data_IF_943873384957
#
_entry.id   IF_943873384957
#
_cell.length_a   1.000
_cell.length_b   1.000
_cell.length_c   1.000
_cell.angle_alpha   90.00
_cell.angle_beta   90.00
_cell.angle_gamma   90.00
#
_symmetry.space_group_name_H-M   'P 1'
#
loop_
_entity.id
_entity.type
_entity.pdbx_description
1 polymer ?
#
# COMPACT_ATOMS: atom_id res chain seq x y z
N UNK A 1 8.24 -5.44 0.48
CA UNK A 1 6.45 -5.87 0.37
C UNK A 1 5.75 -6.27 -1.02
N UNK A 2 6.72 -5.33 -1.88
CA UNK A 2 6.59 -5.68 -3.32
C UNK A 2 7.65 -6.36 -4.09
N UNK A 3 6.76 -7.02 -5.29
CA UNK A 3 7.50 -8.07 -6.23
C UNK A 3 8.34 -7.69 -6.86
N UNK A 4 9.21 -8.11 -7.84
CA UNK A 4 10.43 -7.55 -8.74
C UNK A 4 10.44 -9.41 -9.45
N UNK A 5 10.45 -9.23 -10.59
CA UNK A 5 11.39 -10.50 -11.19
C UNK A 5 13.03 -10.33 -11.57
N UNK A 6 13.60 -9.49 -10.86
CA UNK A 6 14.73 -9.00 -11.60
C UNK A 6 15.51 -8.03 -10.49
N UNK A 7 15.25 -7.22 -9.52
CA UNK A 7 15.74 -6.77 -8.84
C UNK A 7 16.90 -6.79 -8.32
N UNK A 8 18.02 -6.65 -8.04
CA UNK A 8 19.05 -6.55 -7.31
C UNK A 8 18.69 -7.16 -5.94
N UNK A 9 19.54 -8.29 -5.30
CA UNK A 9 19.30 -8.83 -4.01
C UNK A 9 19.16 -7.76 -2.86
N UNK A 10 20.06 -7.13 -2.56
CA UNK A 10 20.44 -5.64 -1.80
C UNK A 10 19.44 -4.98 -1.69
N UNK A 11 18.46 -4.93 -2.79
CA UNK A 11 17.37 -3.90 -2.57
C UNK A 11 16.17 -4.57 -2.26
N UNK A 12 16.37 -6.24 -2.43
CA UNK A 12 14.78 -7.08 -2.18
C UNK A 12 13.94 -6.25 -0.75
N UNK A 13 15.13 -6.48 0.29
CA UNK A 13 14.90 -6.40 1.42
C UNK A 13 15.20 -5.20 2.52
N UNK A 14 16.45 -4.07 1.86
CA UNK A 14 16.90 -2.93 2.48
C UNK A 14 16.45 -1.54 1.71
N UNK A 15 15.36 -1.49 1.00
CA UNK A 15 14.86 -0.27 0.48
C UNK A 15 13.70 -0.14 0.43
N UNK A 16 13.17 0.31 0.55
CA UNK A 16 11.86 1.17 0.97
C UNK A 16 10.98 1.07 2.40
N UNK A 17 9.50 1.72 2.61
CA UNK A 17 9.19 1.93 3.77
C UNK A 17 7.74 1.36 4.11
N UNK A 18 7.50 0.62 5.22
CA UNK A 18 6.68 -0.31 5.36
C UNK A 18 4.86 0.37 4.37
N UNK A 19 4.09 -0.65 4.38
CA UNK A 19 3.04 -0.21 3.68
C UNK A 19 2.07 0.41 4.45
N UNK A 20 1.87 0.11 5.19
CA UNK A 20 0.96 0.88 6.26
C UNK A 20 1.23 2.02 7.15
N UNK A 21 2.68 2.38 6.81
CA UNK A 21 2.97 3.55 7.24
C UNK A 21 3.07 4.67 6.44
N UNK A 22 2.99 4.31 4.56
CA UNK A 22 2.88 5.34 3.34
C UNK A 22 1.54 5.45 3.59
N UNK A 23 0.82 4.73 3.86
CA UNK A 23 -0.92 4.65 3.51
C UNK A 23 -1.24 5.75 4.43
N UNK A 24 -1.40 5.57 5.76
CA UNK A 24 -1.72 6.24 6.60
C UNK A 24 -0.86 7.94 6.23
N UNK A 25 0.13 8.14 6.15
CA UNK A 25 0.70 9.26 5.99
C UNK A 25 0.02 9.86 4.37
N UNK A 26 -0.14 9.30 3.48
CA UNK A 26 -0.62 9.89 2.25
C UNK A 26 -2.24 9.79 2.78
N UNK A 27 -2.87 9.36 2.96
CA UNK A 27 -4.19 9.57 3.50
C UNK A 27 -4.14 10.47 4.28
N UNK A 28 -3.68 10.74 5.50
CA UNK A 28 -3.91 12.00 6.19
C UNK A 28 -3.09 13.42 5.26
N UNK A 29 -2.50 13.54 4.32
CA UNK A 29 -1.87 14.35 3.56
C UNK A 29 -2.84 14.45 2.98
N UNK A 30 -3.95 13.73 1.93
CA UNK A 30 -5.11 14.22 1.04
C UNK A 30 -6.02 14.64 2.02
N UNK A 31 -6.34 14.28 3.26
CA UNK A 31 -7.28 15.01 3.80
C UNK A 31 -7.02 16.30 4.28
N UNK A 32 -5.81 16.57 4.96
CA UNK A 32 -5.34 17.42 5.34
C UNK A 32 -5.34 18.76 3.99
N UNK A 33 -5.16 18.24 2.87
CA UNK A 33 -5.05 19.30 1.72
C UNK A 33 -6.68 19.07 1.18
N UNK A 34 -7.75 18.47 1.79
CA UNK A 34 -8.91 18.39 1.17
C UNK A 34 -8.84 18.04 -0.11
N UNK A 35 -8.13 17.07 -0.86
CA UNK A 35 -8.03 16.55 -1.83
C UNK A 35 -8.69 15.01 -1.86
N UNK A 36 -9.20 14.18 -0.92
CA UNK A 36 -9.06 12.61 -0.44
C UNK A 36 -10.13 12.63 -1.29
N UNK A 37 -11.48 13.36 -1.82
CA UNK A 37 -12.63 12.89 -2.25
C UNK A 37 -11.91 13.14 -3.98
N UNK A 38 -11.06 13.61 -4.77
CA UNK A 38 -10.63 14.15 -5.72
C UNK A 38 -9.41 13.17 -5.96
N UNK A 39 -8.71 12.53 -4.87
CA UNK A 39 -7.92 11.58 -5.61
C UNK A 39 -7.92 9.77 -5.07
N UNK A 40 -8.09 9.20 -5.63
CA UNK A 40 -8.11 8.15 -5.10
C UNK A 40 -6.89 6.92 -4.82
N UNK A 41 -6.90 6.40 -3.79
CA UNK A 41 -5.63 5.65 -2.89
C UNK A 41 -5.61 4.46 -3.31
N UNK A 42 -4.97 3.99 -3.92
CA UNK A 42 -4.60 2.07 -4.46
C UNK A 42 -3.58 1.88 -3.33
N UNK A 43 -3.88 0.93 -2.75
CA UNK A 43 -2.42 -0.09 -2.35
C UNK A 43 -2.27 -1.36 -2.62
N UNK A 44 -0.77 -1.93 -2.75
CA UNK A 44 -0.34 -3.28 -3.02
C UNK A 44 0.52 -3.44 -2.33
N UNK A 45 0.95 -4.99 -2.02
CA UNK A 45 1.93 -5.63 -1.65
C UNK A 45 1.76 -6.42 -0.72
N UNK A 46 1.82 -7.82 -1.10
CA UNK A 46 1.21 -9.54 -0.32
C UNK A 46 -0.08 -9.20 0.39
N UNK A 47 -0.60 -8.42 0.08
CA UNK A 47 -2.52 -8.43 0.82
C UNK A 47 -3.06 -9.92 0.37
N UNK A 48 -2.51 -10.96 1.06
CA UNK A 48 -3.11 -12.43 0.55
C UNK A 48 -4.44 -12.65 1.05
N UNK A 49 -4.73 -12.39 2.61
CA UNK A 49 -5.50 -12.74 3.48
C UNK A 49 -7.06 -11.26 3.65
N UNK A 50 -8.17 -11.84 3.02
CA UNK A 50 -9.29 -11.19 3.49
C UNK A 50 -9.17 -9.75 4.65
N UNK A 51 -8.82 -10.26 5.79
CA UNK A 51 -8.04 -9.00 6.78
C UNK A 51 -7.04 -8.19 6.40
N UNK A 52 -6.12 -8.61 5.95
CA UNK A 52 -5.11 -7.58 5.31
C UNK A 52 -5.56 -6.69 4.24
N UNK A 53 -6.59 -6.83 3.58
CA UNK A 53 -7.38 -5.97 2.13
C UNK A 53 -8.33 -5.35 3.56
N UNK A 54 -8.88 -5.87 4.59
CA UNK A 54 -9.74 -5.12 4.71
C UNK A 54 -9.17 -3.86 5.70
N UNK A 55 -8.07 -4.53 6.77
CA UNK A 55 -7.28 -3.71 6.99
C UNK A 55 -6.77 -1.93 6.38
N UNK A 56 -6.25 -2.61 5.25
CA UNK A 56 -5.92 -1.84 4.41
C UNK A 56 -6.96 -0.50 3.57
N UNK A 57 -8.00 -0.94 3.41
CA UNK A 57 -8.83 -0.56 3.37
C UNK A 57 -9.28 0.74 4.26
N UNK A 58 -9.52 -0.03 5.68
CA UNK A 58 -9.73 0.84 6.60
C UNK A 58 -8.61 1.69 7.15
N UNK A 59 -7.84 1.91 6.34
CA UNK A 59 -6.77 2.79 6.82
C UNK A 59 -6.71 3.81 5.62
N UNK A 60 -7.62 3.10 4.93
CA UNK A 60 -8.23 4.87 3.69
C UNK A 60 -7.70 4.49 2.64
N UNK A 61 -6.86 3.13 2.17
CA UNK A 61 -7.09 2.69 0.69
C UNK A 61 -8.42 2.72 0.07
N UNK A 62 -8.65 3.20 -1.29
CA UNK A 62 -10.31 3.19 -1.84
C UNK A 62 -10.00 1.79 -2.63
N UNK A 63 -9.10 1.05 -2.96
CA UNK A 63 -9.17 -0.41 -3.52
C UNK A 63 -7.33 -1.14 -3.39
N UNK A 64 -7.58 -2.39 -3.12
CA UNK A 64 -6.40 -3.27 -2.96
C UNK A 64 -5.89 -4.21 -4.16
N UNK A 65 -4.68 -3.93 -4.58
CA UNK A 65 -4.20 -4.88 -5.73
C UNK A 65 -3.13 -5.88 -4.91
N UNK A 66 -3.64 -6.83 -5.65
CA UNK A 66 -2.63 -8.05 -5.17
C UNK A 66 -2.25 -9.38 -6.40
N UNK A 67 -0.93 -8.54 -6.80
CA UNK A 67 -0.27 -9.47 -7.68
C UNK A 67 0.14 -11.22 -7.17
N UNK A 68 0.75 -11.02 -6.05
CA UNK A 68 1.48 -12.22 -5.39
C UNK A 68 0.72 -12.86 -4.27
N UNK A 69 -0.29 -13.49 -5.00
CA UNK A 69 -1.89 -13.72 -3.73
C UNK A 69 -1.87 -14.84 -3.14
N UNK A 70 -0.60 -15.64 -3.00
CA UNK A 70 -0.34 -17.15 -2.42
C UNK A 70 0.93 -17.15 -1.58
#
# INVERSE_FOLDING_TARGET
>A
EGGTGAAPAEFLDHVGAPLRQGLVLTRNALVGTELKDKVRLACSGKQVSAFAIASSMALGADWVNTARGF
#
